data_IF_424079953112
#
_entry.id   IF_424079953112
#
_cell.length_a   1.000
_cell.length_b   1.000
_cell.length_c   1.000
_cell.angle_alpha   90.00
_cell.angle_beta   90.00
_cell.angle_gamma   90.00
#
_symmetry.space_group_name_H-M   'P 1'
#
loop_
_entity.id
_entity.type
_entity.pdbx_description
1 polymer ?
#
# COMPACT_ATOMS: atom_id res chain seq x y z
N UNK A 1 15.98 -40.01 -15.50
CA UNK A 1 16.87 -39.76 -14.82
C UNK A 1 15.72 -40.03 -13.13
N UNK A 2 17.33 -40.08 -11.85
CA UNK A 2 16.58 -39.92 -10.73
C UNK A 2 16.30 -38.45 -10.53
N UNK A 3 14.71 -38.01 -10.32
CA UNK A 3 14.38 -36.50 -9.84
C UNK A 3 15.42 -36.35 -8.89
N UNK A 4 16.35 -35.37 -8.93
CA UNK A 4 17.40 -34.42 -8.14
C UNK A 4 16.26 -33.29 -7.32
N UNK A 5 16.28 -33.64 -6.25
CA UNK A 5 15.31 -32.48 -5.51
C UNK A 5 16.27 -31.98 -3.97
N UNK A 6 16.00 -31.00 -3.66
CA UNK A 6 16.72 -30.35 -2.65
C UNK A 6 15.35 -29.61 -1.94
N UNK A 7 15.43 -29.67 -0.66
CA UNK A 7 14.27 -28.59 0.22
C UNK A 7 15.22 -27.61 1.53
N UNK A 8 14.23 -26.58 1.02
CA UNK A 8 14.96 -25.65 1.54
C UNK A 8 13.59 -24.74 2.63
N UNK A 9 14.14 -24.24 3.97
CA UNK A 9 13.69 -23.80 5.00
C UNK A 9 14.18 -22.22 4.98
N UNK A 10 13.53 -21.27 5.47
CA UNK A 10 13.07 -20.08 5.87
C UNK A 10 12.59 -19.90 7.25
N UNK A 11 13.28 -18.84 7.85
CA UNK A 11 13.10 -18.10 9.31
C UNK A 11 11.95 -17.54 9.39
N UNK A 12 10.82 -18.37 10.33
CA UNK A 12 9.68 -17.82 10.33
C UNK A 12 8.71 -18.52 9.52
N UNK A 13 8.87 -19.26 8.36
CA UNK A 13 8.32 -19.93 7.78
C UNK A 13 8.29 -21.31 7.91
N UNK A 14 9.25 -22.18 7.97
CA UNK A 14 10.46 -23.54 8.04
C UNK A 14 10.30 -24.29 6.96
N UNK A 15 10.49 -25.17 6.83
CA UNK A 15 10.45 -26.39 5.31
C UNK A 15 9.45 -25.33 4.11
N UNK A 16 9.64 -24.83 3.35
CA UNK A 16 8.97 -24.65 2.46
C UNK A 16 8.73 -24.29 1.09
N UNK A 17 10.15 -24.12 0.71
CA UNK A 17 10.47 -24.56 -0.58
C UNK A 17 11.42 -26.18 -0.65
N UNK A 18 10.83 -26.78 -2.28
CA UNK A 18 11.23 -27.86 -3.16
C UNK A 18 11.73 -27.14 -4.32
N UNK A 19 13.01 -27.03 -4.93
CA UNK A 19 13.44 -27.02 -6.06
C UNK A 19 14.06 -28.52 -6.54
N UNK A 20 13.40 -28.89 -7.90
CA UNK A 20 13.73 -29.92 -8.26
C UNK A 20 14.21 -30.27 -9.83
N UNK A 21 15.58 -30.45 -9.96
CA UNK A 21 16.34 -30.27 -11.09
C UNK A 21 16.60 -28.97 -11.39
N UNK A 22 16.32 -27.85 -10.62
CA UNK A 22 16.16 -26.67 -10.49
C UNK A 22 17.41 -25.47 -9.80
N UNK A 23 18.39 -26.00 -9.56
CA UNK A 23 19.21 -26.11 -8.50
C UNK A 23 20.14 -24.35 -8.96
N UNK A 24 20.34 -24.01 -10.03
CA UNK A 24 20.64 -22.92 -10.53
C UNK A 24 20.08 -21.91 -10.52
N UNK A 25 18.76 -21.88 -9.56
CA UNK A 25 17.80 -21.01 -8.94
C UNK A 25 18.08 -20.12 -7.98
N UNK A 26 18.99 -21.35 -7.12
CA UNK A 26 18.94 -20.93 -5.48
C UNK A 26 20.07 -19.72 -5.77
N UNK A 27 21.37 -19.73 -6.76
CA UNK A 27 22.11 -18.44 -6.73
C UNK A 27 21.56 -17.21 -6.93
N UNK A 28 20.01 -17.57 -7.65
CA UNK A 28 19.09 -15.81 -8.30
C UNK A 28 18.40 -15.82 -6.80
N UNK A 29 17.89 -16.65 -6.08
CA UNK A 29 16.94 -16.56 -4.93
C UNK A 29 17.80 -16.33 -3.44
N UNK A 30 18.94 -16.31 -3.48
CA UNK A 30 20.07 -15.89 -2.30
C UNK A 30 20.74 -14.46 -2.35
N UNK A 31 20.55 -14.18 -4.13
CA UNK A 31 20.81 -12.82 -4.31
C UNK A 31 19.74 -11.61 -4.02
N UNK A 32 18.36 -12.45 -4.80
CA UNK A 32 17.01 -11.44 -4.30
C UNK A 32 16.39 -11.54 -2.85
N UNK A 33 16.94 -11.96 -2.34
CA UNK A 33 16.70 -11.85 -0.42
C UNK A 33 17.96 -12.28 -0.13
N UNK A 34 18.59 -11.60 0.54
CA UNK A 34 20.40 -11.58 1.10
C UNK A 34 19.78 -11.41 2.58
N UNK A 35 18.43 -10.83 2.98
CA UNK A 35 18.15 -10.45 4.47
C UNK A 35 17.58 -11.67 4.95
N UNK A 36 17.06 -12.72 3.75
CA UNK A 36 15.69 -13.50 4.74
C UNK A 36 16.68 -14.90 3.68
N UNK A 37 17.79 -15.80 4.10
CA UNK A 37 18.23 -16.73 3.33
C UNK A 37 17.55 -18.38 3.43
N UNK A 38 17.90 -18.61 2.39
CA UNK A 38 16.96 -20.12 2.08
C UNK A 38 18.40 -20.87 2.71
N UNK A 39 17.83 -22.01 4.06
CA UNK A 39 18.54 -22.97 4.04
C UNK A 39 18.54 -24.41 4.26
N UNK A 40 19.14 -24.95 3.46
CA UNK A 40 19.07 -26.27 2.89
C UNK A 40 18.37 -27.47 3.91
N UNK A 41 17.34 -27.51 3.57
CA UNK A 41 17.03 -29.01 5.15
C UNK A 41 17.11 -30.37 4.55
N UNK A 42 16.56 -30.93 5.58
CA UNK A 42 16.21 -32.53 5.01
C UNK A 42 14.86 -32.54 4.13
N UNK A 43 15.41 -33.56 3.23
CA UNK A 43 13.38 -33.34 2.29
C UNK A 43 12.42 -33.98 2.81
N UNK A 44 11.83 -33.45 2.87
CA UNK A 44 10.16 -33.89 4.01
C UNK A 44 9.59 -34.68 3.36
N UNK A 45 8.79 -35.41 4.23
CA UNK A 45 8.22 -36.79 3.25
C UNK A 45 6.91 -36.39 2.39
N UNK A 46 6.38 -35.05 2.69
CA UNK A 46 5.51 -34.26 2.21
C UNK A 46 6.06 -33.20 1.30
N UNK A 47 5.63 -33.04 0.29
CA UNK A 47 6.52 -31.55 -0.88
C UNK A 47 6.13 -30.69 0.28
N UNK A 48 7.06 -29.90 0.04
CA UNK A 48 6.49 -28.41 0.74
C UNK A 48 5.48 -27.70 -0.06
N UNK A 49 5.18 -26.52 0.38
CA UNK A 49 3.94 -25.80 -0.58
C UNK A 49 4.20 -25.21 -1.66
N UNK A 50 5.48 -24.69 -1.53
CA UNK A 50 6.13 -24.18 -2.95
C UNK A 50 7.19 -25.10 -3.59
N UNK A 51 7.11 -25.52 -4.56
CA UNK A 51 8.06 -26.50 -5.74
C UNK A 51 7.88 -25.93 -6.70
N UNK A 52 9.50 -26.09 -7.20
CA UNK A 52 9.99 -25.29 -8.52
C UNK A 52 10.59 -26.45 -9.37
N UNK A 53 9.74 -26.52 -10.28
CA UNK A 53 10.63 -27.55 -11.46
C UNK A 53 11.25 -27.06 -12.45
N UNK A 54 12.49 -27.68 -13.02
CA UNK A 54 12.96 -27.36 -13.99
C UNK A 54 12.30 -27.69 -15.68
N UNK A 55 12.00 -26.59 -16.01
CA UNK A 55 11.02 -26.82 -17.31
C UNK A 55 12.22 -26.97 -18.63
N UNK A 56 11.54 -27.24 -20.04
CA UNK A 56 12.27 -26.69 -21.24
C UNK A 56 12.41 -25.46 -21.49
N UNK A 57 11.25 -24.37 -21.14
CA UNK A 57 11.07 -23.42 -21.45
C UNK A 57 11.29 -22.35 -20.45
N UNK A 58 11.32 -22.78 -19.30
CA UNK A 58 11.67 -22.25 -18.13
C UNK A 58 11.80 -22.88 -16.81
N UNK A 59 10.96 -22.83 -15.80
CA UNK A 59 10.55 -22.89 -14.83
C UNK A 59 9.01 -23.03 -13.99
N UNK A 60 8.57 -24.73 -14.02
CA UNK A 60 6.83 -24.44 -13.60
C UNK A 60 7.07 -24.40 -12.07
N UNK A 61 6.00 -23.39 -11.69
CA UNK A 61 6.08 -23.09 -10.02
C UNK A 61 4.66 -23.91 -9.85
N UNK A 62 4.59 -24.67 -8.61
CA UNK A 62 3.19 -25.02 -7.85
C UNK A 62 3.25 -24.46 -6.81
N UNK A 63 2.03 -23.12 -6.32
CA UNK A 63 2.09 -23.09 -4.96
C UNK A 63 0.59 -22.91 -4.50
N UNK A 64 0.13 -22.80 -3.01
CA UNK A 64 -0.99 -22.56 -2.69
C UNK A 64 -1.76 -20.90 -3.36
N UNK A 65 -0.99 -20.10 -3.86
CA UNK A 65 -1.40 -19.14 -4.67
C UNK A 65 -1.67 -19.54 -6.04
N UNK A 66 -1.14 -20.74 -6.66
CA UNK A 66 -1.28 -20.87 -7.99
C UNK A 66 -1.74 -22.69 -8.17
N UNK A 67 -2.44 -22.70 -7.49
CA UNK A 67 -3.23 -24.37 -7.70
C UNK A 67 -3.09 -24.90 -8.94
N UNK A 68 -3.35 -24.44 -9.85
CA UNK A 68 -3.24 -25.10 -11.46
C UNK A 68 -1.79 -24.96 -11.66
N UNK A 69 -0.67 -24.12 -11.05
CA UNK A 69 0.99 -24.12 -11.18
C UNK A 69 1.16 -23.40 -12.23
N UNK A 70 2.14 -22.75 -12.18
CA UNK A 70 2.44 -21.50 -13.91
C UNK A 70 3.94 -21.55 -14.28
N UNK A 71 3.73 -21.69 -15.71
CA UNK A 71 5.16 -21.57 -16.05
C UNK A 71 5.22 -20.13 -16.25
N UNK A 72 7.01 -20.15 -15.96
CA UNK A 72 7.44 -19.12 -15.91
C UNK A 72 9.19 -19.22 -16.87
N UNK A 73 9.23 -17.85 -17.47
CA UNK A 73 10.36 -18.03 -18.43
C UNK A 73 11.89 -17.44 -17.97
N UNK A 74 11.75 -17.12 -17.10
CA UNK A 74 13.13 -16.83 -16.61
C UNK A 74 13.11 -17.17 -14.75
N UNK A 75 14.70 -17.29 -14.41
CA UNK A 75 14.78 -17.41 -13.31
C UNK A 75 14.43 -16.05 -12.26
N UNK A 76 14.89 -15.03 -12.82
CA UNK A 76 14.80 -13.26 -12.11
C UNK A 76 12.76 -14.12 -11.96
N UNK A 77 11.92 -14.00 -12.64
CA UNK A 77 10.92 -14.05 -12.82
C UNK A 77 10.51 -15.19 -12.03
N UNK A 78 10.64 -16.00 -11.94
CA UNK A 78 10.67 -17.07 -10.89
C UNK A 78 10.87 -16.87 -9.23
N UNK A 79 12.18 -16.35 -9.18
CA UNK A 79 12.38 -15.63 -7.96
C UNK A 79 11.82 -15.03 -7.31
N UNK A 80 11.18 -13.83 -8.58
CA UNK A 80 10.38 -12.83 -7.66
C UNK A 80 8.51 -13.77 -7.20
N UNK A 81 8.06 -14.76 -8.24
CA UNK A 81 7.03 -15.74 -8.05
C UNK A 81 7.40 -16.65 -6.32
N UNK A 82 8.27 -17.27 -6.70
CA UNK A 82 8.66 -18.08 -4.90
C UNK A 82 9.14 -17.11 -4.02
N UNK A 83 9.36 -15.86 -4.10
CA UNK A 83 9.35 -14.97 -3.05
C UNK A 83 8.06 -14.20 -2.44
N UNK A 84 7.31 -14.17 -3.45
CA UNK A 84 5.76 -13.39 -3.01
C UNK A 84 5.06 -14.32 -2.25
N UNK A 85 5.25 -16.04 -2.92
CA UNK A 85 4.75 -17.49 -2.09
C UNK A 85 5.31 -17.28 -0.68
N UNK A 86 6.47 -17.00 -0.49
CA UNK A 86 6.95 -17.09 0.78
C UNK A 86 7.23 -15.81 1.59
N UNK A 87 6.75 -14.96 1.41
CA UNK A 87 5.86 -14.20 1.86
C UNK A 87 4.34 -14.40 2.52
N UNK A 88 3.89 -14.64 1.36
CA UNK A 88 2.06 -15.41 1.79
C UNK A 88 2.41 -16.42 2.84
N UNK A 89 3.13 -17.43 2.90
CA UNK A 89 3.44 -18.41 3.60
C UNK A 89 3.70 -18.20 4.68
N UNK A 90 4.94 -16.51 5.16
CA UNK A 90 5.05 -15.89 6.68
C UNK A 90 3.87 -15.25 6.89
N UNK A 91 2.99 -14.35 5.93
CA UNK A 91 1.70 -14.16 6.65
C UNK A 91 0.81 -14.72 7.35
N UNK A 92 0.67 -15.83 6.58
CA UNK A 92 0.24 -16.85 6.73
C UNK A 92 -0.03 -17.22 8.19
N UNK A 93 1.31 -17.53 8.50
CA UNK A 93 2.10 -18.03 9.91
C UNK A 93 1.90 -16.89 11.10
N UNK A 94 1.75 -16.05 10.79
CA UNK A 94 1.96 -14.68 11.44
C UNK A 94 1.13 -13.81 11.61
N UNK A 95 -0.39 -14.37 11.93
CA UNK A 95 -1.64 -13.80 11.51
C UNK A 95 -2.10 -12.23 12.76
N UNK A 96 -0.94 -12.14 13.36
CA UNK A 96 -0.50 -10.94 14.42
C UNK A 96 0.00 -9.54 13.48
N UNK A 97 0.48 -10.27 11.97
CA UNK A 97 1.47 -9.21 11.57
C UNK A 97 0.34 -8.79 10.12
N UNK A 98 0.25 -7.67 9.98
CA UNK A 98 -0.05 -7.03 8.46
C UNK A 98 0.82 -7.09 7.19
N UNK A 99 0.74 -7.79 6.11
CA UNK A 99 1.81 -7.51 5.16
C UNK A 99 1.28 -6.11 4.15
N UNK A 100 1.79 -5.27 4.28
CA UNK A 100 1.67 -3.96 3.48
C UNK A 100 2.02 -3.77 2.05
N UNK A 101 2.02 -3.62 1.15
CA UNK A 101 2.51 -3.79 -0.31
C UNK A 101 2.80 -2.32 -0.69
N UNK A 102 4.24 -1.94 0.01
CA UNK A 102 4.90 -1.11 -0.12
C UNK A 102 6.45 -0.68 -0.19
N UNK A 103 7.15 0.22 -0.75
CA UNK A 103 8.32 0.28 -0.44
C UNK A 103 8.77 1.13 0.78
N UNK A 104 9.43 1.05 1.55
CA UNK A 104 10.31 1.41 2.94
C UNK A 104 11.25 1.57 3.52
N UNK A 105 11.73 3.25 3.51
CA UNK A 105 13.23 3.05 3.99
C UNK A 105 13.14 4.01 5.02
N UNK A 106 14.38 4.04 5.67
CA UNK A 106 14.43 4.57 6.75
C UNK A 106 15.14 5.75 7.06
N UNK A 107 14.88 6.81 7.11
CA UNK A 107 15.29 8.08 7.82
C UNK A 107 15.43 8.19 9.19
N UNK A 108 16.10 8.85 9.49
CA UNK A 108 16.55 9.24 11.07
C UNK A 108 16.45 8.15 12.03
N UNK A 109 16.21 7.61 12.09
CA UNK A 109 15.98 5.85 12.53
C UNK A 109 14.16 5.83 12.70
N UNK A 110 13.61 6.64 11.60
CA UNK A 110 11.95 6.03 11.36
C UNK A 110 12.04 5.22 10.10
N UNK A 111 10.49 4.93 10.09
CA UNK A 111 10.67 4.34 8.70
C UNK A 111 9.54 5.41 7.94
N UNK A 112 9.79 5.74 6.68
CA UNK A 112 9.01 6.03 5.69
C UNK A 112 8.43 5.35 5.03
N UNK A 113 7.19 5.39 4.69
CA UNK A 113 6.78 4.20 3.83
C UNK A 113 6.05 4.47 2.60
N UNK A 114 5.71 4.47 1.18
CA UNK A 114 5.34 4.74 0.26
C UNK A 114 4.30 3.65 -0.72
N UNK A 115 3.35 3.55 0.28
CA UNK A 115 1.96 2.58 -0.39
C UNK A 115 2.03 3.20 -1.76
N UNK A 116 1.82 2.65 -2.83
CA UNK A 116 1.68 2.84 -4.11
C UNK A 116 1.13 2.05 -4.97
N UNK A 117 -0.45 2.64 -5.75
CA UNK A 117 -0.78 1.92 -7.10
C UNK A 117 0.19 1.41 -7.76
N UNK A 118 -0.35 0.48 -8.81
CA UNK A 118 0.64 -0.19 -9.70
C UNK A 118 1.22 1.01 -10.69
N UNK A 119 2.80 0.61 -10.87
CA UNK A 119 3.32 1.37 -11.95
C UNK A 119 3.67 3.46 -11.69
N UNK A 120 3.52 3.55 -10.29
CA UNK A 120 4.19 5.15 -10.14
C UNK A 120 5.15 5.05 -9.74
N UNK A 121 6.24 4.09 -9.39
CA UNK A 121 7.62 4.03 -9.48
C UNK A 121 8.29 4.04 -8.62
N UNK A 122 7.55 2.95 -7.73
CA UNK A 122 8.02 2.75 -6.01
C UNK A 122 9.23 2.01 -6.16
N UNK A 123 9.57 1.12 -6.71
CA UNK A 123 11.21 0.31 -6.75
C UNK A 123 12.24 1.18 -7.27
N UNK A 124 12.01 2.17 -7.86
CA UNK A 124 12.96 3.13 -8.80
C UNK A 124 13.09 3.91 -7.34
N UNK A 125 12.29 4.51 -6.91
CA UNK A 125 11.92 5.68 -5.48
C UNK A 125 13.01 4.84 -4.21
N UNK A 126 12.68 3.51 -3.94
CA UNK A 126 13.48 2.46 -2.76
C UNK A 126 15.03 2.32 -2.96
N UNK A 127 14.92 2.37 -4.70
CA UNK A 127 16.61 2.20 -5.46
C UNK A 127 17.35 3.79 -5.19
N UNK A 128 16.54 4.37 -5.49
CA UNK A 128 17.28 6.06 -5.05
C UNK A 128 17.82 6.54 -3.99
N UNK A 129 16.62 5.93 -2.89
CA UNK A 129 16.89 5.94 -1.43
C UNK A 129 18.46 5.24 -1.09
N UNK A 130 18.05 4.33 -1.71
CA UNK A 130 19.23 3.01 -1.78
C UNK A 130 20.90 3.96 -1.84
N UNK A 131 20.55 4.38 -3.39
CA UNK A 131 21.64 5.19 -3.95
C UNK A 131 22.32 6.60 -3.01
N UNK A 132 21.30 6.83 -2.31
CA UNK A 132 21.09 8.26 -1.36
C UNK A 132 21.81 7.41 0.03
N UNK A 133 22.38 6.35 0.26
CA UNK A 133 23.06 5.43 1.54
C UNK A 133 21.39 5.82 2.61
N UNK A 134 20.32 5.58 2.36
CA UNK A 134 19.31 5.27 3.16
C UNK A 134 19.36 3.82 2.92
N UNK A 135 18.82 3.18 4.36
CA UNK A 135 18.69 1.39 4.47
C UNK A 135 17.09 1.48 4.03
N UNK A 136 17.30 0.50 3.64
CA UNK A 136 15.81 -0.09 2.86
C UNK A 136 15.19 -1.45 3.96
N UNK A 137 13.98 -1.19 3.84
CA UNK A 137 13.38 -2.32 4.64
C UNK A 137 12.09 -2.79 3.82
N UNK A 138 12.52 -2.68 2.41
CA UNK A 138 11.28 -3.28 1.50
C UNK A 138 11.08 -2.61 0.64
N UNK A 139 10.95 -3.21 -0.33
CA UNK A 139 10.68 -2.65 -1.89
C UNK A 139 9.08 -2.54 -2.35
N UNK A 140 8.54 -4.19 -2.00
CA UNK A 140 7.03 -4.36 -2.41
C UNK A 140 6.31 -4.92 -1.23
N UNK A 141 7.36 -5.36 -0.15
CA UNK A 141 6.47 -5.93 0.89
C UNK A 141 7.11 -5.66 2.22
N UNK A 142 6.56 -4.64 3.65
CA UNK A 142 6.54 -4.70 4.56
C UNK A 142 5.58 -5.38 5.80
N UNK A 143 6.10 -5.90 6.32
CA UNK A 143 5.29 -6.82 7.65
C UNK A 143 5.33 -5.65 8.85
N UNK A 144 4.18 -5.40 9.19
CA UNK A 144 3.59 -4.39 10.26
C UNK A 144 3.29 -4.78 11.47
N UNK A 145 3.57 -4.74 12.74
CA UNK A 145 2.60 -5.36 13.93
C UNK A 145 2.38 -4.24 14.20
N UNK A 146 0.85 -4.46 15.47
CA UNK A 146 0.53 -3.43 16.20
C UNK A 146 1.00 -2.20 16.81
N UNK A 147 2.42 -2.44 17.17
CA UNK A 147 3.01 -1.01 18.15
C UNK A 147 3.27 -0.60 16.84
N UNK A 148 2.76 -0.38 15.47
CA UNK A 148 3.63 0.32 14.59
C UNK A 148 4.33 0.25 13.94
N UNK A 149 5.12 -1.07 14.65
CA UNK A 149 6.88 -0.62 13.99
C UNK A 149 6.88 -2.10 12.65
N UNK A 150 7.28 -1.11 11.80
CA UNK A 150 7.57 -2.23 9.92
C UNK A 150 8.79 -3.06 10.60
N UNK A 151 8.34 -4.30 9.90
CA UNK A 151 9.50 -4.95 10.10
C UNK A 151 10.10 -6.05 8.68
N UNK A 152 11.18 -5.33 8.55
CA UNK A 152 11.78 -6.06 6.97
C UNK A 152 11.95 -7.61 6.69
N UNK A 153 11.28 -7.74 5.73
CA UNK A 153 11.41 -9.55 5.35
C UNK A 153 12.60 -10.10 4.35
N UNK A 154 13.82 -8.69 3.86
CA UNK A 154 15.05 -8.70 3.47
C UNK A 154 15.28 -9.15 2.03
N UNK A 155 14.23 -8.51 1.72
CA UNK A 155 13.68 -9.02 0.17
C UNK A 155 14.58 -7.75 -0.57
N UNK A 156 15.83 -7.93 -1.32
CA UNK A 156 16.17 -6.58 -2.28
C UNK A 156 15.50 -5.68 -3.22
N UNK A 157 15.39 -4.89 -3.46
CA UNK A 157 14.54 -3.75 -4.39
C UNK A 157 14.87 -4.59 -6.32
N UNK A 158 13.70 -4.57 -6.63
CA UNK A 158 13.61 -5.07 -8.03
C UNK A 158 12.85 -4.35 -8.84
N UNK A 159 14.06 -3.35 -9.89
CA UNK A 159 13.87 -2.74 -11.24
C UNK A 159 13.18 -3.12 -12.32
N UNK A 160 12.64 -2.35 -12.69
CA UNK A 160 12.42 -2.76 -13.90
C UNK A 160 13.27 -1.97 -14.98
N UNK A 161 13.78 -2.83 -16.30
CA UNK A 161 14.89 -2.26 -16.91
C UNK A 161 14.21 -2.52 -18.32
N UNK A 162 14.56 -1.82 -19.44
CA UNK A 162 16.14 -0.95 -19.15
C UNK A 162 15.36 0.33 -18.25
N UNK A 163 16.49 0.88 -17.77
CA UNK A 163 16.09 2.51 -16.79
C UNK A 163 15.83 3.58 -17.54
N UNK A 164 14.86 4.41 -17.46
CA UNK A 164 14.43 5.54 -18.77
C UNK A 164 15.70 6.37 -19.02
N UNK A 165 16.23 6.72 -19.76
CA UNK A 165 17.68 7.70 -20.25
C UNK A 165 17.40 9.31 -19.48
N UNK A 166 16.41 9.41 -18.86
CA UNK A 166 15.94 10.57 -18.34
C UNK A 166 16.73 10.71 -17.02
N UNK A 167 17.13 9.60 -16.29
CA UNK A 167 17.35 9.23 -15.04
C UNK A 167 19.13 9.74 -14.83
N UNK A 168 18.90 10.65 -13.36
CA UNK A 168 20.49 11.01 -13.41
C UNK A 168 21.52 10.26 -13.79
N UNK A 169 22.84 10.46 -13.90
CA UNK A 169 24.14 9.88 -14.47
C UNK A 169 24.07 8.80 -12.63
N UNK A 170 24.16 9.66 -11.75
CA UNK A 170 24.46 9.22 -10.81
C UNK A 170 23.58 7.67 -10.32
N UNK A 171 22.70 7.86 -10.65
CA UNK A 171 21.56 7.05 -10.24
C UNK A 171 21.87 5.66 -11.26
N UNK A 172 22.36 5.72 -12.31
CA UNK A 172 22.47 5.10 -12.95
C UNK A 172 24.08 3.97 -13.10
N UNK A 173 24.57 4.76 -12.25
CA UNK A 173 25.98 4.38 -12.45
C UNK A 173 26.06 3.63 -11.22
N UNK A 174 25.41 3.95 -9.88
CA UNK A 174 24.72 3.28 -8.66
C UNK A 174 24.08 1.81 -9.13
N UNK A 175 22.70 2.11 -9.80
CA UNK A 175 22.50 0.84 -10.80
C UNK A 175 22.82 -0.27 -11.32
N UNK A 176 24.03 0.41 -12.28
CA UNK A 176 25.36 -0.55 -13.00
C UNK A 176 26.61 -0.91 -11.79
N UNK A 177 26.58 -0.56 -10.60
CA UNK A 177 27.24 -0.85 -9.93
C UNK A 177 26.99 -2.06 -8.57
N UNK A 178 25.32 -1.89 -8.87
CA UNK A 178 24.83 -3.01 -8.10
C UNK A 178 23.82 -3.80 -8.44
N UNK A 179 23.89 -3.75 -9.95
CA UNK A 179 22.81 -4.62 -10.79
C UNK A 179 23.46 -6.55 -10.32
N UNK A 180 22.32 -7.04 -9.88
CA UNK A 180 22.70 -8.54 -9.51
C UNK A 180 21.83 -9.23 -10.50
N UNK A 181 21.30 -10.48 -10.12
CA UNK A 181 20.26 -11.18 -11.19
C UNK A 181 19.03 -10.31 -12.01
N UNK A 182 19.50 -10.49 -13.38
CA UNK A 182 18.61 -9.97 -14.55
C UNK A 182 18.01 -10.65 -15.42
N UNK A 183 16.77 -9.99 -16.01
CA UNK A 183 16.54 -10.48 -17.34
C UNK A 183 15.94 -9.58 -18.04
N UNK A 184 15.60 -9.79 -18.96
CA UNK A 184 15.07 -8.30 -20.40
C UNK A 184 14.15 -7.39 -19.58
N UNK A 185 13.62 -7.55 -18.29
CA UNK A 185 12.37 -6.83 -17.95
C UNK A 185 12.88 -6.33 -16.77
N UNK A 186 13.52 -6.69 -16.25
CA UNK A 186 13.86 -6.64 -14.34
C UNK A 186 15.21 -7.14 -13.78
N UNK A 187 15.54 -6.71 -12.86
CA UNK A 187 17.03 -6.52 -12.38
C UNK A 187 16.84 -6.49 -10.82
N UNK A 188 17.53 -7.24 -9.81
CA UNK A 188 17.17 -7.21 -8.65
C UNK A 188 19.21 -6.64 -8.47
N UNK A 189 18.58 -5.49 -7.20
CA UNK A 189 19.94 -4.75 -6.69
C UNK A 189 20.33 -5.72 -5.54
N UNK A 190 22.14 -5.92 -5.76
CA UNK A 190 22.71 -6.10 -4.62
C UNK A 190 23.54 -5.10 -3.82
N UNK A 191 22.43 -5.11 -2.35
CA UNK A 191 22.71 -4.31 -1.41
C UNK A 191 23.10 -4.75 -0.17
N UNK A 192 24.44 -4.09 -0.08
CA UNK A 192 25.20 -4.63 1.29
C UNK A 192 24.04 -4.88 2.64
N UNK A 193 24.07 -5.32 3.80
CA UNK A 193 23.51 -5.24 5.30
C UNK A 193 23.55 -4.00 5.96
N UNK A 194 24.48 -2.53 5.24
CA UNK A 194 23.97 -1.53 5.43
C UNK A 194 23.13 -0.54 4.81
N UNK A 195 23.26 -1.47 3.55
CA UNK A 195 21.59 -0.75 2.73
C UNK A 195 20.71 -1.08 2.46
N UNK A 196 20.72 -2.50 3.09
CA UNK A 196 19.52 -3.42 3.23
C UNK A 196 18.91 -4.14 4.58
N UNK A 197 17.81 -3.82 5.08
CA UNK A 197 17.47 -4.88 6.79
C UNK A 197 17.53 -5.85 6.35
N UNK A 198 17.79 -6.91 7.34
CA UNK A 198 17.78 -8.14 7.37
C UNK A 198 16.69 -8.30 7.96
N UNK A 199 15.87 -9.53 7.79
CA UNK A 199 15.11 -10.29 8.06
C UNK A 199 14.41 -10.30 9.94
N UNK A 200 13.08 -9.53 9.93
CA UNK A 200 13.06 -9.50 11.32
C UNK A 200 13.22 -8.15 12.02
N UNK A 201 14.22 -7.85 11.60
CA UNK A 201 14.69 -6.16 11.65
C UNK A 201 13.43 -5.41 11.63
N UNK A 202 13.56 -4.24 12.81
CA UNK A 202 12.46 -3.69 13.19
C UNK A 202 12.23 -2.28 13.44
N UNK A 203 11.98 -1.30 12.78
CA UNK A 203 11.59 0.44 12.76
C UNK A 203 10.57 1.23 13.11
N UNK A 204 9.88 1.87 14.06
CA UNK A 204 9.06 2.65 14.17
C UNK A 204 8.62 3.23 12.67
N UNK A 205 7.28 3.47 12.51
CA UNK A 205 6.55 3.99 11.08
C UNK A 205 7.23 5.79 11.78
N UNK A 206 7.59 6.24 10.59
CA UNK A 206 7.73 7.78 11.09
C UNK A 206 6.69 8.70 10.26
N UNK A 207 6.77 8.19 8.49
CA UNK A 207 5.91 8.56 7.87
C UNK A 207 4.55 7.90 6.96
N UNK A 208 3.95 8.42 6.45
CA UNK A 208 3.49 7.86 4.92
C UNK A 208 3.59 8.65 3.64
N UNK A 209 4.41 8.41 2.67
CA UNK A 209 4.86 9.25 1.85
C UNK A 209 4.30 8.84 0.35
N UNK A 210 2.84 9.46 0.33
CA UNK A 210 2.41 8.87 -1.01
C UNK A 210 3.85 9.66 -2.61
N UNK A 211 3.21 9.16 -3.55
CA UNK A 211 4.06 9.28 -4.80
C UNK A 211 3.52 9.68 -6.40
N UNK A 212 3.86 10.88 -6.78
CA UNK A 212 3.52 11.29 -7.94
C UNK A 212 3.96 11.84 -9.08
N UNK A 213 4.44 10.83 -10.31
CA UNK A 213 5.46 11.56 -10.65
C UNK A 213 5.30 12.27 -12.48
N UNK A 214 5.95 13.42 -12.02
CA UNK A 214 5.28 14.44 -12.90
C UNK A 214 6.12 14.96 -14.01
N UNK A 215 6.60 14.85 -14.85
CA UNK A 215 7.43 15.07 -15.78
C UNK A 215 7.61 16.52 -16.21
N UNK A 216 6.46 16.94 -15.87
CA UNK A 216 6.51 18.81 -16.43
C UNK A 216 7.18 19.70 -15.29
N UNK A 217 7.44 19.12 -13.89
CA UNK A 217 8.10 19.78 -12.90
C UNK A 217 9.61 20.06 -13.31
N UNK A 218 9.88 21.27 -12.58
CA UNK A 218 11.44 21.33 -12.61
C UNK A 218 11.72 21.38 -11.02
N UNK A 219 10.96 21.14 -10.25
CA UNK A 219 11.67 20.84 -9.02
C UNK A 219 10.96 20.12 -7.94
N UNK A 220 11.05 18.80 -7.29
CA UNK A 220 10.41 18.33 -6.15
C UNK A 220 9.22 19.22 -5.38
N UNK A 221 8.43 18.67 -5.29
CA UNK A 221 7.13 19.55 -4.38
C UNK A 221 6.74 18.43 -3.43
N UNK A 222 6.45 19.05 -2.34
CA UNK A 222 5.95 18.10 -0.90
C UNK A 222 4.64 18.93 -0.21
N UNK A 223 3.51 18.41 -0.52
CA UNK A 223 2.42 18.52 0.50
C UNK A 223 2.08 17.56 1.57
N UNK A 224 1.81 18.38 2.63
CA UNK A 224 1.18 16.93 3.21
C UNK A 224 -0.14 17.17 3.55
N UNK A 225 -0.70 15.74 3.98
CA UNK A 225 -2.10 15.65 2.73
C UNK A 225 -2.88 15.00 4.59
N UNK A 226 -4.36 14.91 4.44
CA UNK A 226 -5.14 14.31 5.44
C UNK A 226 -4.69 12.79 5.97
N UNK A 227 -4.80 12.80 7.43
CA UNK A 227 -4.16 11.30 7.93
C UNK A 227 -5.04 10.41 7.32
N UNK A 228 -6.54 10.42 6.52
CA UNK A 228 -7.18 9.90 5.83
C UNK A 228 -6.94 9.37 4.09
N UNK A 229 -6.06 10.03 3.66
CA UNK A 229 -5.38 9.60 3.07
C UNK A 229 -4.29 8.86 3.16
N UNK A 230 -3.19 9.13 4.06
CA UNK A 230 -2.91 7.35 4.04
C UNK A 230 -3.45 6.50 4.84
N UNK A 231 -4.63 6.53 5.69
CA UNK A 231 -5.56 5.29 6.05
C UNK A 231 -5.81 4.63 4.39
N UNK A 232 -6.55 5.30 3.58
CA UNK A 232 -6.99 4.89 2.19
C UNK A 232 -6.08 3.88 1.59
N UNK A 233 -4.97 4.12 1.27
CA UNK A 233 -3.55 4.10 0.70
C UNK A 233 -3.25 2.46 1.53
N UNK A 234 -3.46 2.36 2.53
CA UNK A 234 -3.10 1.22 3.37
C UNK A 234 -4.17 0.40 3.30
N UNK A 235 -5.94 0.28 3.33
CA UNK A 235 -6.39 0.12 3.00
C UNK A 235 -6.59 -1.18 1.70
N UNK A 236 -5.89 -0.29 0.56
CA UNK A 236 -5.97 -0.42 -0.56
C UNK A 236 -4.43 -1.25 -1.06
N UNK A 237 -3.61 -1.00 -0.27
CA UNK A 237 -2.17 -1.78 -0.64
C UNK A 237 -1.65 -2.74 1.08
N UNK A 238 -2.54 -3.43 0.77
CA UNK A 238 -1.99 -4.45 1.85
C UNK A 238 -2.52 -6.27 1.54
N UNK A 239 -1.69 -7.23 2.14
CA UNK A 239 -2.35 -8.52 1.79
C UNK A 239 -3.15 -9.36 2.83
N UNK A 240 -3.88 -8.89 3.85
CA UNK A 240 -4.94 -9.43 4.69
C UNK A 240 -5.67 -9.70 3.65
N UNK A 241 -5.81 -10.65 2.69
CA UNK A 241 -7.01 -10.76 1.80
C UNK A 241 -8.09 -10.95 2.69
N UNK A 242 -8.16 -12.17 3.91
CA UNK A 242 -9.02 -12.61 4.86
C UNK A 242 -9.52 -11.90 5.72
N UNK A 243 -9.09 -10.43 6.06
CA UNK A 243 -9.57 -9.49 7.02
C UNK A 243 -10.54 -8.99 6.56
N UNK A 244 -12.13 -8.91 7.54
CA UNK A 244 -12.95 -7.61 6.87
C UNK A 244 -12.51 -6.21 6.93
N UNK A 245 -12.69 -5.71 6.45
CA UNK A 245 -12.22 -3.82 5.85
C UNK A 245 -12.30 -2.97 7.64
N UNK A 246 -13.43 -3.50 8.56
CA UNK A 246 -13.61 -3.82 9.37
C UNK A 246 -12.23 -3.71 10.49
N UNK A 247 -11.81 -4.62 10.63
CA UNK A 247 -10.97 -5.28 11.18
C UNK A 247 -9.98 -4.81 10.53
N UNK A 248 -9.70 -4.45 9.65
CA UNK A 248 -8.46 -3.46 8.95
C UNK A 248 -8.50 -1.84 9.58
N UNK A 249 -9.26 -1.62 9.38
CA UNK A 249 -9.51 0.06 9.77
C UNK A 249 -9.21 0.32 11.38
N UNK A 250 -9.59 -1.05 12.18
CA UNK A 250 -9.35 -1.42 13.69
C UNK A 250 -8.20 -1.20 13.98
N UNK A 251 -7.16 -1.97 12.89
CA UNK A 251 -5.94 -2.03 13.02
C UNK A 251 -4.99 -0.89 12.61
N UNK A 252 -5.66 -0.35 11.65
CA UNK A 252 -4.70 0.52 11.07
C UNK A 252 -4.76 1.72 11.49
N UNK A 253 -6.14 2.39 12.11
CA UNK A 253 -6.36 3.98 12.69
C UNK A 253 -5.40 4.09 13.75
N UNK A 254 -5.44 3.24 15.21
CA UNK A 254 -4.50 3.51 16.00
C UNK A 254 -3.27 4.01 15.72
N UNK A 255 -2.57 3.36 14.30
CA UNK A 255 -1.13 3.80 13.80
C UNK A 255 -1.01 4.62 13.34
N UNK A 256 -2.43 5.42 12.64
CA UNK A 256 -2.21 6.40 12.15
C UNK A 256 -2.20 7.65 12.76
N UNK A 257 -3.18 7.85 13.72
CA UNK A 257 -2.97 8.90 15.01
C UNK A 257 -1.80 9.53 15.40
N UNK A 258 -1.07 10.21 14.44
CA UNK A 258 -0.28 11.30 14.65
C UNK A 258 0.70 11.03 13.36
N UNK A 259 0.41 9.89 12.76
CA UNK A 259 1.43 9.54 11.53
C UNK A 259 1.42 11.00 10.87
N UNK A 260 2.26 11.54 9.82
CA UNK A 260 2.27 12.12 9.08
C UNK A 260 2.15 11.49 7.59
N UNK A 261 1.02 11.83 7.16
CA UNK A 261 0.93 11.94 5.60
C UNK A 261 1.64 12.94 4.39
N UNK A 262 2.25 12.80 3.45
CA UNK A 262 2.50 13.74 2.55
C UNK A 262 2.39 12.87 1.07
N UNK A 263 2.28 13.88 0.03
CA UNK A 263 2.37 13.67 -1.51
C UNK A 263 3.55 14.06 -1.89
N UNK A 264 4.78 13.23 -2.26
CA UNK A 264 5.75 14.11 -2.48
C UNK A 264 5.72 13.67 -4.53
N UNK A 265 5.38 15.00 -5.18
CA UNK A 265 5.68 14.90 -6.65
C UNK A 265 6.81 15.23 -7.34
N UNK A 266 7.34 14.51 -8.23
CA UNK A 266 9.07 14.73 -9.28
C UNK A 266 8.77 14.31 -10.25
N UNK A 267 9.91 14.87 -11.10
CA UNK A 267 10.18 14.29 -11.97
C UNK A 267 11.55 12.93 -12.35
N UNK A 268 12.41 13.12 -11.52
CA UNK A 268 13.63 12.38 -11.25
C UNK A 268 13.49 12.22 -9.91
N UNK A 269 13.60 10.65 -9.41
CA UNK A 269 13.51 9.88 -8.37
C UNK A 269 14.74 9.98 -7.43
N UNK A 270 15.90 10.60 -8.40
CA UNK A 270 17.63 10.63 -6.99
C UNK A 270 17.76 12.28 -6.75
N UNK A 271 16.56 13.00 -7.75
CA UNK A 271 16.67 14.48 -7.45
C UNK A 271 15.94 14.69 -6.24
N UNK A 272 14.96 13.86 -6.34
CA UNK A 272 13.18 13.78 -5.14
C UNK A 272 14.06 13.36 -3.93
N UNK A 273 14.84 12.26 -3.85
CA UNK A 273 15.16 12.00 -2.41
C UNK A 273 16.32 12.52 -1.62
N UNK A 274 17.33 12.91 -2.72
CA UNK A 274 18.50 14.16 -1.97
C UNK A 274 17.76 15.23 -1.72
N UNK A 275 16.60 15.92 -2.47
CA UNK A 275 15.85 16.68 -1.78
C UNK A 275 14.76 16.63 -0.42
N UNK A 276 14.43 15.54 -0.12
CA UNK A 276 13.69 14.88 0.14
C UNK A 276 14.21 15.31 1.96
N UNK A 277 15.32 14.40 1.53
CA UNK A 277 16.60 14.25 2.88
C UNK A 277 17.08 15.60 3.73
N UNK A 278 17.40 16.09 2.63
CA UNK A 278 17.75 17.57 3.17
C UNK A 278 16.60 18.33 4.30
N UNK A 279 15.57 18.01 4.15
CA UNK A 279 14.45 18.51 4.52
C UNK A 279 13.67 17.77 5.89
N UNK A 280 14.22 16.24 5.44
CA UNK A 280 14.01 15.52 6.22
C UNK A 280 14.31 16.06 7.80
N UNK A 281 13.09 15.96 8.81
CA UNK A 281 13.06 16.68 10.30
C UNK A 281 13.32 17.85 10.48
N UNK A 282 13.14 18.83 9.26
CA UNK A 282 13.26 20.46 9.97
C UNK A 282 12.12 20.58 10.39
N UNK A 283 11.75 21.84 11.10
CA UNK A 283 11.08 22.90 11.46
C UNK A 283 10.08 22.73 10.17
N UNK A 284 10.52 23.16 9.14
CA UNK A 284 9.48 23.32 7.72
C UNK A 284 8.71 22.21 7.32
N UNK A 285 9.43 20.72 7.46
CA UNK A 285 8.30 19.56 7.41
C UNK A 285 7.27 20.02 8.25
N UNK A 286 7.16 20.08 9.94
CA UNK A 286 6.24 19.86 10.60
C UNK A 286 5.12 21.37 10.42
N UNK A 287 5.76 22.57 10.06
CA UNK A 287 4.75 23.67 9.98
C UNK A 287 4.02 23.26 8.35
N UNK A 288 3.92 22.38 7.77
CA UNK A 288 3.10 22.65 6.61
C UNK A 288 1.43 21.45 7.08
N UNK A 289 0.72 22.91 6.98
CA UNK A 289 -0.63 22.76 6.88
C UNK A 289 -1.09 21.33 6.14
N UNK A 290 -1.92 20.67 6.86
CA UNK A 290 -2.58 19.57 5.67
C UNK A 290 -3.47 20.48 4.17
N UNK A 291 -3.26 19.88 3.35
CA UNK A 291 -3.84 20.13 2.68
C UNK A 291 -5.32 20.35 2.71
N UNK A 292 -6.29 21.18 2.26
CA UNK A 292 -7.51 21.15 1.74
C UNK A 292 -7.82 20.62 0.86
N UNK A 293 -7.69 19.20 0.76
CA UNK A 293 -8.11 17.99 -0.45
C UNK A 293 -7.00 18.02 -1.38
N UNK A 294 -7.00 17.37 -1.77
CA UNK A 294 -7.63 16.56 -2.95
C UNK A 294 -7.08 15.03 -3.57
N UNK A 295 -8.42 14.52 -3.67
CA UNK A 295 -8.64 13.09 -5.10
C UNK A 295 -9.75 12.42 -4.98
N UNK A 296 -10.69 13.25 -5.39
CA UNK A 296 -11.94 12.06 -5.77
C UNK A 296 -11.65 11.63 -6.72
N UNK A 297 -11.15 9.75 -6.79
CA UNK A 297 -11.81 9.20 -7.65
C UNK A 297 -12.93 9.47 -8.55
N UNK A 298 -12.78 9.52 -10.06
CA UNK A 298 -14.08 10.16 -10.61
C UNK A 298 -15.04 9.34 -10.17
N UNK A 299 -16.22 9.74 -9.46
CA UNK A 299 -17.61 8.61 -9.18
C UNK A 299 -17.91 8.19 -10.41
N UNK A 300 -18.56 7.22 -10.30
CA UNK A 300 -20.10 7.00 -11.07
C UNK A 300 -20.92 8.00 -11.02
N UNK A 301 -21.35 8.51 -12.32
CA UNK A 301 -22.14 9.66 -11.83
C UNK A 301 -23.53 8.97 -11.86
N UNK A 302 -23.85 9.23 -10.38
CA UNK A 302 -25.49 9.17 -9.69
C UNK A 302 -25.80 10.16 -10.30
N UNK A 303 -26.81 10.26 -10.45
CA UNK A 303 -28.12 11.37 -10.39
C UNK A 303 -27.98 11.48 -9.41
N UNK A 304 -28.58 12.76 -9.49
CA UNK A 304 -29.09 13.76 -7.92
C UNK A 304 -30.28 13.18 -7.95
N UNK A 305 -30.70 13.33 -6.36
CA UNK A 305 -32.17 13.86 -6.17
C UNK A 305 -32.85 14.58 -6.88
N UNK A 306 -33.97 14.96 -7.65
CA UNK A 306 -35.15 15.72 -7.91
C UNK A 306 -35.28 16.91 -6.53
N UNK A 307 -35.57 17.83 -7.03
CA UNK A 307 -35.77 18.71 -6.01
C UNK A 307 -37.36 18.68 -5.57
N UNK A 308 -38.07 17.58 -6.08
CA UNK A 308 -39.06 17.27 -5.34
C UNK A 308 -39.70 16.51 -4.30
N UNK A 309 -38.32 15.87 -4.21
CA UNK A 309 -38.13 14.43 -3.53
C UNK A 309 -38.81 15.04 -2.52
N UNK A 310 -39.42 14.00 -1.92
CA UNK A 310 -40.13 14.29 -0.39
C UNK A 310 -39.71 12.77 0.57
N UNK A 311 -38.83 12.03 0.26
CA UNK A 311 -38.50 10.94 1.01
C UNK A 311 -37.74 11.52 2.45
N UNK A 312 -37.98 10.96 3.42
CA UNK A 312 -36.84 10.81 4.40
C UNK A 312 -36.18 9.89 4.87
N UNK A 313 -34.81 10.31 4.85
CA UNK A 313 -33.75 9.38 4.68
C UNK A 313 -33.54 9.56 6.12
N UNK A 314 -33.01 8.23 6.56
CA UNK A 314 -32.31 7.96 7.50
C UNK A 314 -30.99 7.36 7.80
N UNK A 315 -30.04 7.25 8.26
CA UNK A 315 -28.94 6.58 8.37
C UNK A 315 -29.19 4.81 8.66
N UNK A 316 -28.05 3.59 7.72
CA UNK A 316 -28.42 2.84 7.98
C UNK A 316 -27.91 2.44 9.15
N UNK A 317 -28.40 1.51 10.32
CA UNK A 317 -28.16 0.82 11.50
C UNK A 317 -27.25 0.09 11.17
N UNK A 318 -26.26 -0.41 10.65
CA UNK A 318 -25.15 -1.45 10.41
C UNK A 318 -23.37 -0.85 10.57
N UNK A 319 -23.78 0.45 10.28
CA UNK A 319 -22.84 1.32 10.00
C UNK A 319 -21.74 1.63 11.12
N UNK A 320 -20.72 0.89 10.94
CA UNK A 320 -19.58 1.24 11.78
C UNK A 320 -18.86 2.45 11.61
N UNK A 321 -18.53 3.22 12.55
CA UNK A 321 -17.74 4.43 12.37
C UNK A 321 -16.82 4.85 12.71
N UNK A 322 -15.48 5.23 12.19
CA UNK A 322 -13.97 5.23 12.53
C UNK A 322 -13.80 6.70 11.93
N UNK A 323 -13.60 7.63 13.41
CA UNK A 323 -13.26 8.89 12.88
C UNK A 323 -11.70 9.13 12.99
N UNK A 324 -11.24 9.91 12.16
CA UNK A 324 -9.95 10.30 12.19
C UNK A 324 -9.71 11.41 11.35
N UNK A 325 -8.93 12.54 11.83
CA UNK A 325 -9.20 13.94 12.08
C UNK A 325 -10.42 14.70 11.82
N UNK A 326 -10.40 15.70 10.71
CA UNK A 326 -11.80 16.03 10.29
C UNK A 326 -12.57 14.90 9.52
N UNK A 327 -12.13 13.71 9.34
CA UNK A 327 -13.26 12.70 8.44
C UNK A 327 -13.47 11.96 9.32
N UNK A 328 -14.71 10.66 8.88
CA UNK A 328 -15.21 9.59 9.18
C UNK A 328 -15.46 8.27 7.72
N UNK A 329 -14.58 7.50 8.46
CA UNK A 329 -14.67 6.06 7.71
C UNK A 329 -15.77 5.20 8.24
N UNK A 330 -16.62 5.07 6.91
CA UNK A 330 -17.98 4.24 7.84
C UNK A 330 -18.11 3.33 6.26
N UNK A 331 -18.17 1.61 6.86
CA UNK A 331 -18.67 0.59 5.61
C UNK A 331 -19.96 0.72 6.07
N UNK A 332 -20.07 0.20 4.77
CA UNK A 332 -21.62 0.46 4.63
C UNK A 332 -22.33 -1.25 5.43
N UNK A 333 -21.96 -1.93 4.95
CA UNK A 333 -22.12 -3.27 5.22
C UNK A 333 -20.90 -4.33 5.78
N UNK A 334 -21.19 -5.45 6.51
CA UNK A 334 -20.05 -6.32 6.73
C UNK A 334 -19.09 -6.80 5.48
N UNK A 335 -18.02 -6.62 5.04
CA UNK A 335 -17.57 -6.72 4.06
C UNK A 335 -18.22 -6.03 2.67
N UNK A 336 -18.51 -5.17 3.01
CA UNK A 336 -18.87 -3.79 1.58
C UNK A 336 -18.33 -2.51 1.67
N UNK A 337 -18.18 -2.27 0.95
CA UNK A 337 -17.42 -0.89 0.39
C UNK A 337 -17.07 -0.26 1.75
N UNK A 338 -15.63 0.31 1.75
CA UNK A 338 -15.67 1.96 2.87
C UNK A 338 -16.15 3.09 2.14
N UNK A 339 -16.28 3.69 2.78
CA UNK A 339 -16.93 5.07 2.57
C UNK A 339 -15.82 6.14 3.44
N UNK A 340 -15.10 7.17 2.69
CA UNK A 340 -15.05 7.99 3.52
C UNK A 340 -15.49 9.45 3.53
N UNK A 341 -15.99 10.01 4.06
CA UNK A 341 -16.77 11.01 4.71
C UNK A 341 -16.16 12.43 4.79
N UNK A 342 -16.20 13.17 4.33
CA UNK A 342 -15.34 14.88 4.65
C UNK A 342 -16.51 15.53 5.44
N UNK A 343 -16.06 16.68 5.87
CA UNK A 343 -16.29 17.29 6.53
C UNK A 343 -17.61 17.33 7.13
N UNK A 344 -18.54 17.96 5.58
CA UNK A 344 -19.75 17.77 5.36
C UNK A 344 -20.21 16.65 5.29
N UNK A 345 -20.20 15.87 4.41
CA UNK A 345 -20.45 14.86 4.57
C UNK A 345 -21.26 13.58 5.82
N UNK A 346 -20.24 13.79 6.58
CA UNK A 346 -20.09 13.77 8.09
C UNK A 346 -20.95 14.19 8.82
N UNK A 347 -21.55 15.82 8.48
CA UNK A 347 -22.30 16.68 9.75
C UNK A 347 -23.39 15.76 8.62
N UNK A 348 -24.13 15.77 7.67
CA UNK A 348 -25.40 15.02 6.98
C UNK A 348 -25.51 14.01 7.49
N UNK A 349 -24.11 13.02 7.86
CA UNK A 349 -24.48 11.54 8.16
C UNK A 349 -24.76 12.15 10.02
N UNK A 350 -24.60 12.67 10.30
CA UNK A 350 -24.70 13.14 12.07
C UNK A 350 -25.92 13.05 11.83
N UNK A 351 -26.51 13.81 10.91
CA UNK A 351 -28.37 14.63 11.05
C UNK A 351 -28.69 13.28 10.94
N UNK A 352 -28.70 12.66 9.85
CA UNK A 352 -29.62 11.55 9.85
C UNK A 352 -29.67 10.36 10.56
N UNK A 353 -28.34 10.14 11.14
CA UNK A 353 -27.85 9.51 12.54
C UNK A 353 -28.93 10.19 13.90
N UNK A 354 -29.46 11.03 13.92
CA UNK A 354 -30.25 11.34 15.06
C UNK A 354 -31.47 11.47 14.97
N UNK A 355 -32.08 11.74 13.63
CA UNK A 355 -33.26 11.72 13.46
C UNK A 355 -33.25 11.70 11.55
N UNK A 356 -34.93 10.99 11.42
CA UNK A 356 -34.94 10.89 9.89
C UNK A 356 -35.34 12.72 9.02
N UNK A 357 -34.22 12.46 8.27
CA UNK A 357 -34.59 14.45 7.52
C UNK A 357 -35.11 14.19 6.03
N UNK A 358 -35.70 14.63 5.50
CA UNK A 358 -35.69 15.53 4.11
C UNK A 358 -34.40 16.43 3.52
N UNK A 359 -34.66 16.34 2.09
CA UNK A 359 -34.16 17.01 1.62
C UNK A 359 -33.91 18.30 1.71
N UNK A 360 -35.26 19.32 2.25
CA UNK A 360 -35.20 20.59 2.54
C UNK A 360 -34.38 20.74 3.82
N UNK A 361 -34.69 19.97 4.84
CA UNK A 361 -34.22 19.94 6.57
C UNK A 361 -33.20 19.89 6.33
N UNK A 362 -32.41 19.08 5.57
CA UNK A 362 -30.74 18.47 5.71
C UNK A 362 -30.03 20.07 4.98
N UNK A 363 -30.78 20.72 3.84
CA UNK A 363 -30.42 21.66 3.62
C UNK A 363 -30.53 23.27 4.26
N UNK A 364 -32.05 23.69 5.07
CA UNK A 364 -32.06 24.15 5.90
C UNK A 364 -30.67 24.62 7.05
N UNK A 365 -30.81 23.01 7.99
CA UNK A 365 -30.03 22.74 8.73
C UNK A 365 -28.54 23.65 8.76
N UNK A 366 -28.00 22.42 7.02
CA UNK A 366 -26.37 23.01 6.73
C UNK A 366 -26.29 24.68 6.20
N UNK A 367 -27.27 25.25 5.57
CA UNK A 367 -27.38 26.69 5.63
C UNK A 367 -27.05 27.62 6.68
N UNK A 368 -27.65 27.04 7.60
CA UNK A 368 -27.15 27.47 8.73
C UNK A 368 -25.35 27.47 9.58
N UNK A 369 -25.22 26.50 8.93
CA UNK A 369 -23.73 25.89 9.59
C UNK A 369 -22.86 26.15 8.74
N UNK A 370 -22.78 27.14 7.71
CA UNK A 370 -22.10 27.78 6.03
C UNK A 370 -22.40 29.14 6.73
N UNK A 371 -21.86 29.81 6.83
CA UNK A 371 -21.54 31.53 6.80
C UNK A 371 -21.54 31.69 5.26
N UNK A 372 -22.47 32.62 4.67
CA UNK A 372 -22.28 32.93 3.69
C UNK A 372 -22.45 32.22 2.42
N UNK A 373 -23.31 31.02 2.29
CA UNK A 373 -23.66 29.54 1.31
C UNK A 373 -25.27 30.08 0.81
N UNK A 374 -25.22 30.03 -0.47
CA UNK A 374 -27.14 30.59 -0.71
C UNK A 374 -27.65 28.77 -0.76
N UNK A 375 -29.11 29.21 -0.07
CA UNK A 375 -29.69 27.72 0.20
C UNK A 375 -29.97 26.65 -1.07
N UNK A 376 -29.83 27.91 -2.00
CA UNK A 376 -30.33 26.54 -3.43
C UNK A 376 -29.10 26.11 -4.07
N UNK A 377 -27.64 26.25 -3.29
CA UNK A 377 -26.64 25.73 -4.15
C UNK A 377 -26.20 24.61 -3.10
N UNK A 378 -26.56 24.85 -1.62
CA UNK A 378 -26.77 24.11 -0.94
C UNK A 378 -27.68 22.68 -0.72
N UNK A 379 -28.87 22.84 -1.02
CA UNK A 379 -29.89 22.00 -1.30
C UNK A 379 -29.44 21.16 -2.65
N UNK A 380 -28.75 21.78 -3.78
CA UNK A 380 -28.32 21.27 -5.07
C UNK A 380 -27.10 20.00 -4.43
N UNK A 381 -25.87 20.41 -3.84
CA UNK A 381 -25.18 19.75 -3.48
C UNK A 381 -25.55 18.51 -2.18
N UNK A 382 -26.78 19.07 -1.17
CA UNK A 382 -27.47 17.89 -0.69
C UNK A 382 -28.25 16.38 -1.87
N UNK A 383 -28.75 17.41 -2.39
CA UNK A 383 -29.61 16.35 -3.66
C UNK A 383 -28.25 15.35 -4.20
N UNK A 384 -27.29 15.71 -5.01
CA UNK A 384 -26.34 15.20 -5.20
C UNK A 384 -26.05 14.22 -3.84
N UNK A 385 -25.34 14.71 -2.70
CA UNK A 385 -24.50 13.88 -1.89
C UNK A 385 -25.97 12.98 -1.07
N UNK A 386 -26.93 13.30 -0.91
CA UNK A 386 -28.01 12.27 -0.14
C UNK A 386 -28.65 10.77 -1.75
N UNK A 387 -28.70 11.10 -2.92
CA UNK A 387 -28.48 10.28 -3.75
C UNK A 387 -26.75 8.91 -3.88
N UNK A 388 -26.17 9.91 -3.73
CA UNK A 388 -24.49 8.74 -3.38
C UNK A 388 -24.40 8.07 -2.26
N UNK A 389 -25.44 8.78 -0.90
CA UNK A 389 -25.51 7.96 0.29
C UNK A 389 -26.17 6.50 -0.09
N UNK A 390 -27.52 6.90 -0.70
CA UNK A 390 -28.84 6.05 -1.13
C UNK A 390 -28.39 5.12 -2.27
N UNK A 391 -27.41 5.17 -2.99
CA UNK A 391 -26.39 4.49 -3.86
C UNK A 391 -25.36 3.76 -3.07
N UNK A 392 -25.11 3.70 -2.36
CA UNK A 392 -24.30 3.50 -1.67
C UNK A 392 -24.51 2.23 -0.54
N UNK A 393 -25.67 2.61 0.01
CA UNK A 393 -26.20 1.67 1.16
C UNK A 393 -26.00 2.21 2.78
N UNK A 394 -25.86 3.75 2.45
CA UNK A 394 -25.42 4.46 3.73
C UNK A 394 -26.49 4.97 4.21
N UNK A 395 -27.59 5.44 3.90
CA UNK A 395 -28.89 5.51 3.99
C UNK A 395 -30.18 5.23 3.51
N UNK A 396 -31.28 4.69 4.43
CA UNK A 396 -32.35 4.09 4.07
C UNK A 396 -33.64 4.80 3.72
N UNK A 397 -34.59 5.38 2.56
CA UNK A 397 -35.96 5.76 3.10
C UNK A 397 -36.44 5.04 3.62
N UNK A 398 -37.41 6.22 4.86
CA UNK A 398 -38.17 5.57 6.05
C UNK A 398 -39.12 5.02 5.93
N UNK A 399 -39.89 5.01 4.42
CA UNK A 399 -40.83 4.60 4.11
C UNK A 399 -40.87 3.41 3.32
N UNK A 400 -39.76 3.11 2.81
CA UNK A 400 -39.59 2.17 2.19
C UNK A 400 -39.83 0.48 2.59
#
# INVERSE_FOLDING_TARGET
MPSHHQDYTLEGVGPCLRLVNADELLPVLTTAMPGWPLTPCAAQTQSPEICVWRHPQGYWQEAPALPEGALLDSAVGTACSVIADAAGAYFYRHPELVGLHCGSVEINGQLVIFPDTYRAGKSTLTAAFAAAGHRVFGDDVLALNKQGEGIALGVAPRLRLPLPDAMSLEFRQFVQTHLGPQDARYGYLRLDNTQLASHGQRCPLGAILLIDRDESLNEPQLTRLQPGDGLWQLLQQNFAEHESDQALIERFLPLLQGLPCFLLRYRDAFDAVQWLTKRWGSDTLESLAPASQPRCDTPDVIPALEPTDARQWQASEAAFEFPLGDELFVPAEEGGAIHRLNTTSRAVWALLNHEPLDLESVSDTLTGFFAGAKFEQVRQDMAQLLAQFYHAGLIKDVNA
#
